data_IF_084539103570
#
_entry.id   IF_084539103570
#
_cell.length_a   1.000
_cell.length_b   1.000
_cell.length_c   1.000
_cell.angle_alpha   90.00
_cell.angle_beta   90.00
_cell.angle_gamma   90.00
#
_symmetry.space_group_name_H-M   'P 1'
#
loop_
_entity.id
_entity.type
_entity.pdbx_description
1 polymer ?
#
# COMPACT_ATOMS: atom_id res chain seq x y z
N UNK A 1 -15.37 1.46 -12.06
CA UNK A 1 -13.74 1.59 -11.87
C UNK A 1 -13.00 0.72 -12.63
N UNK A 2 -11.46 0.87 -13.09
CA UNK A 2 -10.97 -0.32 -14.00
C UNK A 2 -10.03 -1.36 -12.29
N UNK A 3 -10.59 -2.33 -12.45
CA UNK A 3 -9.39 -3.33 -11.95
C UNK A 3 -7.65 -3.50 -12.23
N UNK A 4 -7.21 -3.10 -11.51
CA UNK A 4 -5.77 -2.95 -11.63
C UNK A 4 -4.99 -3.51 -10.65
N UNK A 5 -3.99 -4.37 -11.11
CA UNK A 5 -2.79 -5.02 -9.94
C UNK A 5 -2.26 -3.84 -9.44
N UNK A 6 -1.90 -4.21 -7.93
CA UNK A 6 -1.15 -3.11 -7.16
C UNK A 6 0.32 -3.75 -7.22
N UNK A 7 1.27 -2.99 -7.09
CA UNK A 7 2.50 -3.41 -6.74
C UNK A 7 2.81 -4.19 -5.97
N UNK A 8 3.98 -4.89 -6.19
CA UNK A 8 4.70 -6.09 -5.50
C UNK A 8 4.83 -5.38 -3.84
N UNK A 9 5.13 -3.79 -3.58
CA UNK A 9 5.73 -3.63 -2.19
C UNK A 9 4.11 -2.89 -1.45
N UNK A 10 3.16 -2.81 -2.50
CA UNK A 10 2.38 -2.58 -1.94
C UNK A 10 1.14 -3.49 -0.77
N UNK A 11 1.27 -5.09 -1.81
CA UNK A 11 0.70 -5.74 -1.74
C UNK A 11 1.60 -6.98 -0.29
N UNK A 12 2.77 -6.68 -0.30
CA UNK A 12 3.48 -7.15 0.90
C UNK A 12 2.88 -6.09 2.33
N UNK A 13 2.58 -5.14 1.80
CA UNK A 13 2.60 -3.92 2.84
C UNK A 13 0.97 -4.38 3.67
N UNK A 14 0.22 -4.65 2.75
CA UNK A 14 -1.35 -5.00 2.91
C UNK A 14 -1.40 -6.33 3.64
N UNK A 15 -0.47 -7.14 3.17
CA UNK A 15 -0.47 -8.66 4.07
C UNK A 15 0.27 -8.58 5.42
N UNK A 16 0.88 -7.42 5.13
CA UNK A 16 1.31 -6.94 6.91
C UNK A 16 0.39 -6.93 7.54
N UNK A 17 -0.44 -5.87 7.12
CA UNK A 17 -1.58 -4.76 7.92
C UNK A 17 -2.62 -6.05 8.04
N UNK A 18 -2.76 -6.88 6.97
CA UNK A 18 -3.95 -8.41 7.42
C UNK A 18 -3.62 -9.09 8.63
N UNK A 19 -2.10 -9.60 8.83
CA UNK A 19 -1.94 -10.33 9.48
C UNK A 19 -1.73 -9.96 10.84
N UNK A 20 -1.37 -8.22 11.39
CA UNK A 20 -1.28 -7.83 11.96
C UNK A 20 -2.68 -7.83 13.33
N UNK A 21 -2.67 -8.07 14.37
CA UNK A 21 -4.17 -8.02 15.28
C UNK A 21 -4.26 -6.56 15.76
N UNK A 22 -3.63 -5.98 15.09
CA UNK A 22 -4.16 -3.98 16.30
C UNK A 22 -3.06 -3.14 14.74
N UNK A 23 -4.12 -2.13 14.10
CA UNK A 23 -3.29 -1.21 13.29
C UNK A 23 -1.75 -0.88 13.45
N UNK A 24 -0.34 -1.22 12.50
CA UNK A 24 0.49 -1.58 12.75
C UNK A 24 1.13 0.33 12.51
N UNK A 25 2.15 0.42 13.31
CA UNK A 25 2.82 1.57 12.69
C UNK A 25 3.40 1.57 11.55
N UNK A 26 3.63 2.95 10.78
CA UNK A 26 3.83 3.28 9.47
C UNK A 26 5.90 2.84 9.59
N UNK A 27 6.41 2.74 10.97
CA UNK A 27 7.89 1.96 11.00
C UNK A 27 7.53 0.58 10.44
N UNK A 28 6.49 0.30 11.55
CA UNK A 28 6.92 -1.62 11.12
C UNK A 28 6.41 -1.67 9.57
N UNK A 29 5.64 -0.80 8.84
CA UNK A 29 4.83 -1.39 7.50
C UNK A 29 5.98 -0.93 6.49
N UNK A 30 7.60 -0.42 6.71
CA UNK A 30 8.52 -0.25 6.37
C UNK A 30 9.18 -1.66 5.93
N UNK A 31 8.78 -2.64 5.13
CA UNK A 31 9.00 -3.83 4.95
C UNK A 31 10.46 -3.88 4.14
N UNK A 32 10.75 -2.63 3.51
CA UNK A 32 11.88 -2.94 2.04
C UNK A 32 12.53 -1.48 2.23
N UNK A 33 13.48 -1.52 3.09
CA UNK A 33 14.53 0.26 2.98
C UNK A 33 15.01 0.62 1.65
N UNK A 34 14.00 1.14 1.22
CA UNK A 34 14.29 1.72 -0.18
C UNK A 34 14.17 3.26 0.12
N UNK A 35 14.95 4.06 -1.32
CA UNK A 35 14.57 5.34 -1.56
C UNK A 35 13.31 5.87 -1.59
N UNK A 36 12.88 4.82 -1.95
CA UNK A 36 10.96 5.38 -2.13
C UNK A 36 10.56 5.00 -0.95
N UNK A 37 10.86 4.45 0.15
CA UNK A 37 10.23 3.87 1.37
C UNK A 37 10.78 4.98 2.42
N UNK A 38 11.94 5.77 2.49
CA UNK A 38 12.47 6.51 2.99
C UNK A 38 11.61 7.44 3.77
N UNK A 39 10.86 8.19 3.40
CA UNK A 39 10.05 9.46 3.96
C UNK A 39 8.82 9.09 3.81
N UNK A 40 8.34 7.43 4.22
CA UNK A 40 6.82 7.38 4.44
C UNK A 40 5.71 7.92 3.33
N UNK A 41 6.51 8.24 1.97
CA UNK A 41 5.29 8.40 0.99
C UNK A 41 4.54 7.78 0.47
N UNK A 42 5.22 6.29 0.23
CA UNK A 42 4.03 4.85 0.05
C UNK A 42 3.01 4.80 0.79
N UNK A 43 2.73 5.48 2.19
CA UNK A 43 1.89 5.33 3.05
C UNK A 43 1.03 6.06 2.68
N UNK A 44 1.03 7.24 2.66
CA UNK A 44 0.18 8.56 1.86
C UNK A 44 -0.03 8.34 0.27
N UNK A 45 0.81 7.38 -0.27
CA UNK A 45 -0.03 7.01 -1.60
C UNK A 45 -0.43 5.88 -1.51
N UNK A 46 -0.95 4.95 -0.86
CA UNK A 46 -1.74 4.19 -0.53
C UNK A 46 -2.72 4.47 0.06
N UNK A 47 -2.63 5.49 1.26
CA UNK A 47 -3.69 5.76 1.82
C UNK A 47 -4.86 6.96 0.25
N UNK A 48 -4.17 7.63 -0.32
CA UNK A 48 -4.85 8.41 -1.30
C UNK A 48 -5.68 7.48 -2.34
N UNK A 49 -4.75 6.32 -2.38
CA UNK A 49 -5.20 5.02 -3.13
C UNK A 49 -6.71 4.16 -2.57
N UNK A 50 -7.14 4.91 -1.11
CA UNK A 50 -8.24 3.94 -0.96
C UNK A 50 -7.67 2.87 -0.35
N UNK A 51 -6.59 2.73 -0.31
CA UNK A 51 -6.09 1.03 0.13
C UNK A 51 -5.46 0.92 1.51
N UNK A 52 -5.17 1.89 1.86
CA UNK A 52 -5.05 1.83 3.52
C UNK A 52 -5.96 3.09 4.42
N UNK A 53 -6.24 3.03 5.39
CA UNK A 53 -6.94 4.37 6.03
C UNK A 53 -5.90 4.72 7.26
N UNK A 54 -6.04 5.43 7.85
CA UNK A 54 -5.01 6.00 8.93
C UNK A 54 -5.80 6.06 9.96
N UNK A 55 -5.46 5.00 11.37
CA UNK A 55 -6.42 5.13 12.67
C UNK A 55 -5.85 6.37 13.19
N UNK A 56 -4.51 6.35 13.52
CA UNK A 56 -3.79 7.63 14.29
C UNK A 56 -2.63 8.63 13.81
N UNK A 57 -2.56 9.62 14.52
CA UNK A 57 -0.64 10.57 13.49
C UNK A 57 -1.77 10.85 12.62
N UNK A 58 -0.17 11.56 11.84
CA UNK A 58 -0.17 12.74 11.19
C UNK A 58 -0.38 12.10 9.64
N UNK A 59 -0.62 13.13 8.70
CA UNK A 59 -0.01 12.58 7.05
C UNK A 59 1.72 13.10 7.11
N UNK A 60 2.05 14.31 8.00
CA UNK A 60 3.42 14.88 7.88
C UNK A 60 4.70 13.89 9.20
N UNK A 61 3.80 13.03 9.73
CA UNK A 61 4.84 11.81 10.59
C UNK A 61 3.77 10.47 10.23
N UNK A 62 4.34 10.36 9.01
CA UNK A 62 3.56 8.72 8.41
C UNK A 62 3.99 8.04 9.45
N UNK A 63 5.42 7.59 9.59
CA UNK A 63 5.92 6.36 10.55
C UNK A 63 5.53 6.03 11.76
N UNK A 64 5.04 7.42 12.81
CA UNK A 64 4.18 7.11 13.82
C UNK A 64 2.97 7.09 13.66
N UNK A 65 2.48 7.57 12.79
CA UNK A 65 1.17 7.28 12.41
C UNK A 65 0.52 5.10 12.43
N UNK A 66 -0.49 4.91 12.80
CA UNK A 66 -0.90 4.00 12.37
C UNK A 66 -1.66 3.51 11.37
N UNK A 67 -1.98 2.21 10.93
CA UNK A 67 -3.10 2.06 9.65
C UNK A 67 -3.67 1.09 10.03
N UNK A 68 -4.88 1.13 8.90
CA UNK A 68 -6.06 -0.59 9.03
C UNK A 68 -6.07 -0.35 7.62
N UNK A 69 -6.16 -1.61 6.81
CA UNK A 69 -7.30 -1.89 5.46
C UNK A 69 -8.73 -1.61 5.43
N UNK A 70 -8.68 -0.55 3.87
CA UNK A 70 -10.44 -0.68 3.85
C UNK A 70 -10.68 -1.84 3.31
N UNK A 71 -11.94 -1.76 2.92
CA UNK A 71 -12.61 -2.40 1.74
C UNK A 71 -12.24 -3.00 0.33
N UNK A 72 -11.13 -2.49 -0.79
CA UNK A 72 -10.42 -2.31 -0.90
C UNK A 72 -9.09 -3.02 -0.83
N UNK A 73 -8.38 -2.19 0.04
CA UNK A 73 -7.60 -2.90 0.59
C UNK A 73 -7.37 -4.36 0.90
N UNK A 74 -8.11 -4.97 1.76
CA UNK A 74 -8.37 -6.26 2.08
C UNK A 74 -8.31 -7.08 1.39
N UNK A 75 -9.57 -6.60 -0.38
CA UNK A 75 -9.89 -7.38 -1.28
C UNK A 75 -7.99 -7.52 -2.01
N UNK A 76 -7.54 -6.38 -2.23
CA UNK A 76 -5.93 -5.95 -3.04
C UNK A 76 -4.94 -6.75 -2.03
N UNK A 77 -5.32 -7.36 -0.82
CA UNK A 77 -4.89 -7.98 0.16
C UNK A 77 -4.58 -9.46 -0.12
N UNK A 78 -5.38 -10.02 -0.71
CA UNK A 78 -6.20 -11.35 -1.34
C UNK A 78 -5.56 -11.97 -2.48
N UNK A 79 -6.34 -10.97 -3.41
CA UNK A 79 -6.39 -11.40 -4.97
C UNK A 79 -4.86 -10.56 -5.85
N UNK A 80 -4.35 -9.56 -4.99
CA UNK A 80 -3.41 -8.40 -5.94
C UNK A 80 -3.75 -7.75 -6.84
N UNK A 81 -4.56 -7.19 -6.95
CA UNK A 81 -5.71 -5.95 -7.50
C UNK A 81 -6.79 -5.81 -7.31
N UNK A 82 -7.12 -4.68 -7.25
CA UNK A 82 -8.23 -3.98 -6.91
C UNK A 82 -8.82 -3.01 -7.88
N UNK A 83 -10.67 -2.38 -7.71
CA UNK A 83 -10.56 -1.17 -8.45
C UNK A 83 -10.06 0.20 -7.64
N UNK A 84 -9.75 1.09 -8.86
CA UNK A 84 -9.13 2.50 -8.90
C UNK A 84 -10.05 3.30 -8.96
N UNK A 85 -10.03 4.67 -8.82
CA UNK A 85 -10.01 5.64 -8.75
C UNK A 85 -10.17 6.07 -10.34
N UNK A 86 -11.01 5.98 -11.37
CA UNK A 86 -10.64 6.59 -12.87
C UNK A 86 -9.35 7.23 -13.20
N UNK A 87 -9.14 8.06 -12.10
CA UNK A 87 -8.39 9.46 -12.55
C UNK A 87 -6.68 9.14 -11.99
N UNK A 88 -6.30 7.68 -11.45
CA UNK A 88 -5.46 7.41 -10.66
C UNK A 88 -4.20 6.57 -11.63
N UNK A 89 -4.97 6.33 -13.26
CA UNK A 89 -3.85 5.46 -13.81
C UNK A 89 -2.49 5.82 -14.65
N UNK A 90 -2.29 7.01 -14.13
CA UNK A 90 -1.20 7.58 -14.10
C UNK A 90 0.41 7.17 -13.05
N UNK A 91 0.01 6.77 -11.95
CA UNK A 91 1.18 6.72 -11.04
C UNK A 91 1.17 4.89 -10.91
N UNK A 92 0.92 3.94 -11.75
CA UNK A 92 0.89 2.42 -11.82
C UNK A 92 2.10 1.66 -12.79
N UNK A 93 2.00 2.73 -13.89
CA UNK A 93 2.69 2.15 -15.26
C UNK A 93 4.15 2.05 -14.74
N UNK A 94 4.70 2.82 -14.08
CA UNK A 94 6.76 2.54 -14.10
C UNK A 94 7.00 1.42 -13.31
N UNK A 95 7.22 0.04 -13.66
CA UNK A 95 8.07 -0.62 -13.58
C UNK A 95 7.52 -2.08 -14.08
N UNK A 96 7.12 -2.96 -15.51
CA UNK A 96 7.70 -3.90 -15.71
C UNK A 96 8.48 -5.02 -15.85
N UNK A 97 9.19 -5.40 -14.71
CA UNK A 97 10.09 -6.40 -14.63
C UNK A 97 9.78 -8.04 -13.20
N UNK A 98 8.59 -8.59 -14.34
CA UNK A 98 8.54 -9.86 -13.53
C UNK A 98 9.29 -10.76 -14.01
N UNK A 99 10.17 -11.23 -13.27
CA UNK A 99 11.07 -12.19 -13.30
C UNK A 99 10.33 -13.36 -14.38
N UNK A 100 10.47 -14.01 -15.61
CA UNK A 100 10.19 -15.04 -16.31
C UNK A 100 10.85 -16.17 -15.32
N UNK A 101 9.85 -17.40 -15.35
CA UNK A 101 10.38 -18.45 -14.77
C UNK A 101 11.30 -18.99 -15.96
N UNK A 102 12.23 -19.76 -15.21
CA UNK A 102 13.44 -20.53 -16.12
C UNK A 102 13.64 -21.78 -15.34
#
# INVERSE_FOLDING_TARGET
MPVLPVTHNQWQVLRAVKRSRKPPCGRDLRLSPTRGTKDGSFLTVMVRLGLLERVSGTEKEPFEATYSLTESGKHAAEYGECEFPSGILNSQQANPKQPSKG
#
